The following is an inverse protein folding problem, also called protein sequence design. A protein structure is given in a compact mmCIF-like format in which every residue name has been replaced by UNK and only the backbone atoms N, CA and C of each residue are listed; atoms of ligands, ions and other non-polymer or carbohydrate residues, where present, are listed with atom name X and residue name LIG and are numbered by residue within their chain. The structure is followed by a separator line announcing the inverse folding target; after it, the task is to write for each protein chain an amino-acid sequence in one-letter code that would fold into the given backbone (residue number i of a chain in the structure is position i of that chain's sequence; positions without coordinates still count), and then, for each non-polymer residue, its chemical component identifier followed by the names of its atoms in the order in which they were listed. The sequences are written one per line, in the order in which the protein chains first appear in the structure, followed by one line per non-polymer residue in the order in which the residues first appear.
data_IF_502193440873
#
_entry.id   IF_502193440873
#
_cell.length_a   1.000
_cell.length_b   1.000
_cell.length_c   1.000
_cell.angle_alpha   90.00
_cell.angle_beta   90.00
_cell.angle_gamma   90.00
#
_symmetry.space_group_name_H-M   'P 1'
#
loop_
_entity.id
_entity.type
_entity.pdbx_description
1 polymer ?
#
# COMPACT_ATOMS: atom_id res chain seq x y z
N UNK A 1 5.19 -20.37 32.39
CA UNK A 1 5.54 -18.91 32.07
C UNK A 1 5.49 -18.99 30.98
N UNK A 2 4.83 -18.94 30.39
CA UNK A 2 5.18 -18.52 28.36
C UNK A 2 5.28 -16.88 28.27
N UNK A 3 6.42 -16.37 28.25
CA UNK A 3 6.76 -14.81 27.60
C UNK A 3 5.99 -14.92 26.38
N UNK A 4 4.72 -14.53 26.52
CA UNK A 4 4.14 -13.55 25.08
C UNK A 4 5.49 -12.53 24.75
N UNK A 5 6.25 -12.98 24.14
CA UNK A 5 7.19 -11.52 23.19
C UNK A 5 6.44 -10.94 22.60
N UNK A 6 6.02 -9.51 23.29
CA UNK A 6 5.09 -8.05 23.15
C UNK A 6 6.30 -7.66 21.42
N UNK A 7 6.93 -8.30 20.80
CA UNK A 7 7.93 -7.64 19.76
C UNK A 7 7.65 -7.58 18.48
N UNK A 8 6.43 -8.07 18.50
CA UNK A 8 6.03 -7.68 16.90
C UNK A 8 5.26 -6.65 16.44
N UNK A 9 5.49 -5.47 17.09
CA UNK A 9 5.05 -4.08 16.87
C UNK A 9 5.40 -3.26 15.55
N UNK A 10 6.33 -4.10 14.90
CA UNK A 10 6.98 -2.96 13.64
C UNK A 10 5.61 -2.45 12.66
N UNK A 11 5.09 -1.69 12.98
CA UNK A 11 4.51 -0.45 12.24
C UNK A 11 4.00 -0.84 11.02
N UNK A 12 3.23 -1.76 10.77
CA UNK A 12 2.08 -1.56 9.75
C UNK A 12 2.03 -0.01 9.55
N UNK A 13 2.86 0.62 8.17
CA UNK A 13 2.94 2.22 7.89
C UNK A 13 1.39 1.96 6.87
N UNK A 14 0.34 1.99 8.04
CA UNK A 14 -1.19 1.77 7.00
C UNK A 14 -1.01 2.94 6.01
N UNK A 15 -1.76 2.84 4.75
CA UNK A 15 -1.79 3.61 3.86
C UNK A 15 -3.66 4.02 3.64
N UNK A 16 -4.41 4.98 4.62
CA UNK A 16 -5.72 5.03 3.92
C UNK A 16 -5.66 4.99 2.95
N UNK A 17 -5.69 5.63 1.79
CA UNK A 17 -5.20 5.92 -0.12
C UNK A 17 -5.18 4.21 -0.66
N UNK A 18 -4.23 3.80 -0.65
CA UNK A 18 -3.98 2.41 -1.16
C UNK A 18 -4.65 1.44 -0.58
N UNK A 19 -5.05 1.24 0.63
CA UNK A 19 -5.80 -0.17 0.93
C UNK A 19 -7.18 -0.31 1.10
N UNK A 20 -8.18 1.07 0.81
CA UNK A 20 -8.97 0.59 0.27
C UNK A 20 -8.83 0.53 -1.24
N UNK A 21 -7.80 0.46 -2.26
CA UNK A 21 -7.71 0.03 -3.45
C UNK A 21 -8.43 -1.10 -3.97
N UNK A 22 -8.89 -1.41 -5.12
CA UNK A 22 -9.11 -3.08 -5.20
C UNK A 22 -8.05 -3.27 -6.24
N UNK A 23 -6.63 -2.57 -7.19
CA UNK A 23 -5.23 -2.68 -7.27
C UNK A 23 -4.68 -2.85 -6.56
N UNK A 24 -4.93 -2.91 -4.94
CA UNK A 24 -3.33 -2.56 -4.12
C UNK A 24 -3.28 -4.44 -3.97
N UNK A 25 -1.88 -4.62 -3.79
CA UNK A 25 -1.68 -6.19 -3.64
C UNK A 25 -1.29 -6.31 -2.32
N UNK A 26 -2.19 -6.49 -1.79
CA UNK A 26 -2.61 -6.45 -0.04
C UNK A 26 -1.23 -7.92 0.66
N UNK A 27 -1.76 -8.90 -0.31
CA UNK A 27 -1.13 -10.18 0.19
C UNK A 27 0.06 -9.69 0.08
N UNK A 28 0.78 -9.52 -1.28
CA UNK A 28 2.50 -9.27 -1.27
C UNK A 28 3.05 -8.16 -0.43
N UNK A 29 2.04 -6.92 0.33
CA UNK A 29 2.32 -6.33 1.66
C UNK A 29 2.36 -7.04 2.58
N UNK A 30 1.45 -8.07 3.29
CA UNK A 30 1.30 -8.70 4.54
C UNK A 30 2.34 -9.75 4.40
N UNK A 31 2.75 -10.33 3.46
CA UNK A 31 3.70 -11.31 3.66
C UNK A 31 4.86 -10.54 3.22
N UNK A 32 5.48 -10.20 2.76
CA UNK A 32 6.47 -9.25 2.18
C UNK A 32 7.04 -7.75 2.26
N UNK A 33 6.04 -7.10 2.92
CA UNK A 33 5.66 -5.64 3.03
C UNK A 33 6.19 -4.63 2.30
N UNK A 34 5.72 -5.39 0.95
CA UNK A 34 5.83 -4.78 -0.39
C UNK A 34 4.51 -3.75 -0.72
N UNK A 35 4.91 -2.26 -0.86
CA UNK A 35 3.80 -1.71 -1.00
C UNK A 35 4.19 -1.77 -2.87
N UNK A 36 3.03 -2.42 -3.31
CA UNK A 36 2.98 -2.51 -5.01
C UNK A 36 1.48 -2.52 -5.55
N UNK A 37 1.20 -2.26 -6.40
CA UNK A 37 -0.27 -1.92 -7.09
C UNK A 37 -0.04 -2.57 -8.71
N UNK A 38 -1.25 -2.49 -9.38
CA UNK A 38 -1.16 -3.01 -10.89
C UNK A 38 -0.46 -1.93 -11.69
N UNK A 39 -0.92 -0.33 -11.05
CA UNK A 39 -0.29 0.76 -11.72
C UNK A 39 1.21 1.35 -11.34
N UNK A 40 1.61 0.57 -10.24
CA UNK A 40 2.85 0.87 -9.67
C UNK A 40 3.46 -0.80 -9.25
N UNK A 41 4.06 -1.53 -10.27
CA UNK A 41 4.67 -3.24 -9.85
C UNK A 41 6.25 -2.95 -9.26
N UNK A 42 6.49 -1.92 -9.49
CA UNK A 42 8.10 -1.83 -8.68
C UNK A 42 7.66 -1.06 -7.52
N UNK A 43 6.69 -0.27 -7.28
CA UNK A 43 6.42 0.14 -5.75
C UNK A 43 6.07 1.43 -6.04
N UNK A 44 5.33 1.66 -5.05
CA UNK A 44 4.08 2.82 -4.14
C UNK A 44 5.37 3.87 -4.56
N UNK A 45 4.96 5.02 -4.88
CA UNK A 45 5.84 5.93 -4.06
C UNK A 45 5.26 7.19 -3.32
N UNK A 46 6.29 7.56 -2.38
CA UNK A 46 5.45 7.25 -0.74
C UNK A 46 4.90 8.60 -0.78
N UNK A 47 4.68 9.47 -1.74
CA UNK A 47 3.79 10.67 -2.01
C UNK A 47 2.32 10.08 -2.13
N UNK A 48 1.95 9.33 -2.62
CA UNK A 48 0.61 8.48 -2.56
C UNK A 48 0.84 7.95 -1.83
N UNK A 49 1.77 6.81 -1.15
CA UNK A 49 1.46 5.65 0.01
C UNK A 49 1.17 6.90 1.70
N UNK A 50 1.95 8.16 1.53
CA UNK A 50 1.61 8.54 2.65
C UNK A 50 -0.11 9.98 2.47
N UNK A 51 -0.40 9.82 1.57
CA UNK A 51 -1.92 10.17 0.93
C UNK A 51 -1.32 12.10 0.76
N UNK A 52 -0.54 11.82 0.81
CA UNK A 52 -0.17 13.51 0.07
C UNK A 52 -0.73 13.43 -1.63
N UNK A 53 -1.15 12.20 -2.19
CA UNK A 53 -1.61 12.27 -3.37
C UNK A 53 -2.56 11.00 -3.58
N UNK A 54 -4.36 11.35 -3.62
CA UNK A 54 -5.01 10.13 -3.45
C UNK A 54 -5.41 9.38 -4.49
N UNK A 55 -4.32 9.58 -5.60
CA UNK A 55 -4.30 8.37 -6.87
C UNK A 55 -5.47 8.57 -7.50
N UNK A 56 -6.63 9.66 -7.49
CA UNK A 56 -7.46 9.18 -7.83
C UNK A 56 -7.39 10.23 -9.79
N UNK A 57 -6.40 11.07 -9.98
CA UNK A 57 -6.25 11.57 -11.36
C UNK A 57 -5.03 10.72 -11.65
N UNK A 58 -4.63 10.61 -12.78
CA UNK A 58 -3.31 10.13 -13.41
C UNK A 58 -2.32 11.04 -13.22
N UNK A 59 -1.87 9.83 -12.83
CA UNK A 59 -0.20 9.99 -11.98
C UNK A 59 0.73 9.61 -13.07
N UNK A 60 1.87 10.38 -13.40
CA UNK A 60 2.81 10.14 -14.49
C UNK A 60 3.43 8.37 -13.95
N UNK A 61 2.92 7.45 -14.72
CA UNK A 61 3.53 5.94 -14.59
C UNK A 61 2.78 5.26 -14.34
N UNK A 62 1.97 5.79 -13.59
CA UNK A 62 0.28 4.92 -12.84
C UNK A 62 0.16 3.57 -14.22
N UNK A 63 0.65 3.50 -15.31
CA UNK A 63 -0.17 2.74 -16.38
C UNK A 63 -1.55 2.79 -16.89
N UNK A 64 -2.15 4.01 -16.41
CA UNK A 64 -3.49 4.44 -16.92
C UNK A 64 -4.53 3.83 -16.28
N UNK A 65 -4.05 3.32 -14.53
CA UNK A 65 -4.76 2.73 -13.65
C UNK A 65 -5.33 3.56 -12.49
N UNK A 66 -6.34 4.07 -12.10
CA UNK A 66 -7.11 5.07 -11.50
C UNK A 66 -7.35 3.84 -10.13
N UNK A 67 -7.44 4.94 -8.87
CA UNK A 67 -8.35 4.16 -7.77
C UNK A 67 -9.24 3.55 -7.79
N UNK A 68 -9.72 2.69 -7.72
CA UNK A 68 -10.90 1.81 -7.73
C UNK A 68 -11.30 1.83 -6.20
N UNK A 69 -11.99 2.23 -5.45
CA UNK A 69 -12.80 1.43 -4.57
C UNK A 69 -12.81 -0.04 -4.55
N UNK A 70 -12.08 -0.85 -3.34
CA UNK A 70 -12.83 -2.30 -2.75
C UNK A 70 -14.79 -2.28 -2.83
#
# INVERSE_FOLDING_TARGET
MTCIDDRELDKVTYSSICLPCKHFQREAYSETGKKTCDAFPDGIPDEIWRGNNDHKKPYPGDHWIQFEHL
#
